data_IF_310164907474
#
_entry.id   IF_310164907474
#
_cell.length_a   1.000
_cell.length_b   1.000
_cell.length_c   1.000
_cell.angle_alpha   90.00
_cell.angle_beta   90.00
_cell.angle_gamma   90.00
#
_symmetry.space_group_name_H-M   'P 1'
#
loop_
_entity.id
_entity.type
_entity.pdbx_description
1 polymer ?
#
# COMPACT_ATOMS: atom_id res chain seq x y z
N UNK A 1 0.78 10.10 -9.79
CA UNK A 1 0.13 9.48 -8.96
C UNK A 1 -0.76 7.93 -9.17
N UNK A 2 0.18 7.08 -8.74
CA UNK A 2 -0.85 6.06 -8.87
C UNK A 2 -2.01 5.95 -8.14
N UNK A 3 -3.20 6.04 -8.60
CA UNK A 3 -4.90 6.17 -8.39
C UNK A 3 -4.93 4.66 -7.71
N UNK A 4 -4.69 4.06 -6.49
CA UNK A 4 -4.53 2.89 -6.07
C UNK A 4 -5.81 2.82 -4.68
N UNK A 5 -7.21 2.02 -5.24
CA UNK A 5 -8.02 2.31 -4.32
C UNK A 5 -8.03 0.84 -3.97
N UNK A 6 -8.58 1.38 -2.34
CA UNK A 6 -8.70 -0.04 -1.13
C UNK A 6 -10.18 -0.18 -0.74
N UNK A 7 -10.28 -1.45 -0.74
CA UNK A 7 -11.82 -1.68 0.12
C UNK A 7 -10.89 -2.35 1.11
N UNK A 8 -11.67 -2.88 2.52
CA UNK A 8 -11.63 -3.82 3.25
C UNK A 8 -13.48 -4.28 2.95
N UNK A 9 -12.77 -5.36 3.05
CA UNK A 9 -14.16 -6.27 2.99
C UNK A 9 -13.91 -7.66 4.11
N UNK A 10 -14.99 -7.61 4.88
CA UNK A 10 -15.69 -8.54 5.70
C UNK A 10 -16.19 -10.24 4.86
N UNK A 11 -15.20 -11.08 5.94
CA UNK A 11 -16.05 -12.19 5.01
C UNK A 11 -16.72 -13.48 6.01
N UNK A 12 -17.29 -14.13 5.47
CA UNK A 12 -18.18 -15.04 5.88
C UNK A 12 -17.54 -15.92 7.13
N UNK A 13 -16.13 -16.21 6.98
CA UNK A 13 -15.37 -17.07 7.92
C UNK A 13 -15.16 -15.76 8.99
N UNK A 14 -15.47 -14.61 9.16
CA UNK A 14 -15.44 -13.45 10.52
C UNK A 14 -13.96 -13.20 9.92
N UNK A 15 -13.32 -13.57 8.80
CA UNK A 15 -11.93 -12.96 8.35
C UNK A 15 -12.41 -11.33 7.83
N UNK A 16 -10.87 -10.49 7.29
CA UNK A 16 -10.89 -9.25 6.58
C UNK A 16 -10.09 -9.74 5.56
N UNK A 17 -10.51 -9.32 4.46
CA UNK A 17 -9.53 -9.07 3.25
C UNK A 17 -9.94 -7.69 2.58
N UNK A 18 -8.67 -7.29 2.27
CA UNK A 18 -8.30 -6.34 1.53
C UNK A 18 -8.36 -6.18 -0.36
N UNK A 19 -9.32 -5.87 -0.94
CA UNK A 19 -9.27 -5.55 -2.44
C UNK A 19 -8.46 -4.37 -2.89
N UNK A 20 -7.67 -4.70 -4.10
CA UNK A 20 -7.00 -3.60 -3.98
C UNK A 20 -7.37 -3.60 -5.95
N UNK A 21 -7.49 -2.30 -5.97
CA UNK A 21 -8.16 -1.83 -7.62
C UNK A 21 -7.02 -0.88 -7.61
N UNK A 22 -6.20 -1.41 -8.98
CA UNK A 22 -4.96 -0.52 -9.37
C UNK A 22 -5.74 -0.32 -10.96
N UNK A 23 -5.14 0.80 -11.31
CA UNK A 23 -5.44 1.69 -12.97
C UNK A 23 -3.95 0.43 -13.54
N UNK A 24 -4.58 0.25 -14.68
CA UNK A 24 -3.55 -0.50 -15.62
C UNK A 24 -2.58 -2.06 -14.89
N UNK A 25 -3.37 -2.48 -13.28
CA UNK A 25 -3.12 -3.89 -13.24
C UNK A 25 -4.07 -4.45 -13.16
N UNK A 26 -3.88 -5.80 -12.60
CA UNK A 26 -5.03 -6.97 -12.03
C UNK A 26 -5.77 -6.62 -10.72
N UNK A 27 -7.07 -6.58 -10.32
CA UNK A 27 -7.16 -6.59 -8.93
C UNK A 27 -7.00 -7.74 -8.32
N UNK A 28 -6.10 -7.01 -7.11
CA UNK A 28 -5.74 -7.72 -6.16
C UNK A 28 -6.32 -7.54 -4.63
N UNK A 29 -6.54 -9.21 -3.85
CA UNK A 29 -7.04 -9.56 -2.89
C UNK A 29 -5.83 -9.90 -1.69
N UNK A 30 -5.52 -9.27 -0.63
CA UNK A 30 -5.04 -9.54 0.26
C UNK A 30 -5.65 -9.87 1.52
N UNK A 31 -5.68 -10.98 2.09
CA UNK A 31 -6.98 -12.06 2.91
C UNK A 31 -6.03 -12.47 3.91
N UNK A 32 -6.56 -12.69 4.86
CA UNK A 32 -6.11 -13.53 6.19
C UNK A 32 -6.03 -12.62 7.58
N UNK A 33 -6.67 -11.19 7.29
CA UNK A 33 -6.47 -10.58 8.34
C UNK A 33 -7.66 -10.74 9.48
N UNK A 34 -7.20 -10.66 10.58
CA UNK A 34 -8.33 -11.25 11.90
C UNK A 34 -9.38 -9.90 12.24
N UNK A 35 -8.84 -8.89 11.84
CA UNK A 35 -9.46 -7.42 12.35
C UNK A 35 -9.30 -6.55 11.33
N UNK A 36 -10.16 -6.00 11.39
CA UNK A 36 -10.28 -4.37 10.45
C UNK A 36 -8.75 -3.44 10.28
N UNK A 37 -8.75 -3.18 11.92
CA UNK A 37 -7.50 -3.07 12.19
C UNK A 37 -6.35 -3.38 11.59
N UNK A 38 -5.65 -4.49 11.27
CA UNK A 38 -4.93 -4.81 10.78
C UNK A 38 -5.12 -5.03 9.47
N UNK A 39 -6.16 -5.06 9.14
CA UNK A 39 -6.28 -4.79 7.54
C UNK A 39 -5.77 -3.30 6.99
N UNK A 40 -6.53 -2.16 7.95
CA UNK A 40 -6.46 -0.64 7.88
C UNK A 40 -4.37 -0.29 7.58
N UNK A 41 -4.08 -1.32 8.93
CA UNK A 41 -2.53 -1.04 8.82
C UNK A 41 -1.65 -1.61 7.72
N UNK A 42 -2.46 -2.65 7.50
CA UNK A 42 -1.86 -3.20 6.04
C UNK A 42 -1.73 -2.09 5.19
N UNK A 43 -2.99 -1.62 4.81
CA UNK A 43 -3.21 -0.66 3.70
C UNK A 43 -2.43 0.27 3.40
N UNK A 44 -1.88 1.30 4.91
CA UNK A 44 -1.18 1.92 5.48
C UNK A 44 0.14 1.76 4.81
N UNK A 45 0.85 0.60 5.34
CA UNK A 45 2.15 -0.04 4.93
C UNK A 45 2.45 0.29 3.47
N UNK A 46 1.10 -0.80 2.76
CA UNK A 46 1.46 -0.96 1.32
C UNK A 46 1.37 0.04 0.71
N UNK A 47 0.73 1.40 0.85
CA UNK A 47 0.83 3.07 0.32
C UNK A 47 2.08 3.30 0.63
N UNK A 48 2.73 2.86 1.92
CA UNK A 48 4.40 3.79 2.38
C UNK A 48 4.77 3.00 1.36
N UNK A 49 5.00 1.56 0.85
CA UNK A 49 5.91 1.05 0.05
C UNK A 49 5.75 1.65 -1.68
N UNK A 50 4.69 1.88 -1.51
CA UNK A 50 4.54 2.21 -2.78
C UNK A 50 4.82 3.67 -3.37
N UNK A 51 4.66 4.82 -2.45
CA UNK A 51 4.90 5.85 -2.45
C UNK A 51 6.80 6.02 -1.95
N UNK A 52 7.49 5.00 -1.41
CA UNK A 52 8.58 5.28 -1.32
C UNK A 52 9.35 4.15 -1.92
N UNK A 53 8.80 3.41 -3.17
CA UNK A 53 9.38 2.82 -3.70
C UNK A 53 9.69 3.49 -5.01
N UNK A 54 10.08 4.42 -5.30
CA UNK A 54 10.75 5.33 -6.65
C UNK A 54 12.30 4.97 -5.95
N UNK A 55 12.50 3.64 -7.11
CA UNK A 55 13.91 3.59 -6.77
C UNK A 55 14.75 4.20 -7.93
N UNK A 56 14.46 5.04 -8.01
CA UNK A 56 15.69 6.42 -8.69
C UNK A 56 14.61 7.84 -8.05
N UNK A 57 14.17 8.10 -7.24
CA UNK A 57 13.81 8.65 -5.88
C UNK A 57 15.28 9.66 -5.86
N UNK A 58 15.04 10.55 -6.86
CA UNK A 58 16.07 11.53 -6.78
C UNK A 58 16.73 11.72 -4.96
N UNK A 59 18.16 11.38 -4.92
CA UNK A 59 18.49 11.76 -3.91
C UNK A 59 18.31 13.24 -3.23
N UNK A 60 17.24 13.55 -2.36
CA UNK A 60 16.97 14.42 -1.77
C UNK A 60 18.54 15.73 -1.75
N UNK A 61 18.28 16.44 -2.53
CA UNK A 61 19.87 16.96 -3.11
C UNK A 61 20.43 17.22 -1.55
N UNK A 62 21.26 16.72 -0.94
CA UNK A 62 22.18 16.40 -0.17
C UNK A 62 23.22 17.21 -0.22
N UNK A 63 22.92 18.49 -0.44
CA UNK A 63 24.31 18.98 -0.81
C UNK A 63 25.93 19.26 -0.23
N UNK A 64 26.32 18.18 -0.72
CA UNK A 64 27.96 18.12 -0.58
C UNK A 64 28.70 19.44 -0.33
N UNK A 65 28.24 19.91 0.69
CA UNK A 65 28.90 21.40 1.45
C UNK A 65 30.51 20.37 1.43
N UNK A 66 31.28 20.55 0.13
CA UNK A 66 32.97 20.85 0.19
C UNK A 66 33.16 21.69 0.86
N UNK A 67 33.88 21.96 1.68
CA UNK A 67 34.90 22.53 2.12
C UNK A 67 35.36 22.27 3.53
#
# INVERSE_FOLDING_TARGET
MSDSSYRIVHREDDSFAVEIVRVGALPQTAAGFATEAAAQGWIAQDQRLRTGSDPFGTPAAKRWRGV
#
